data_IF_608303141395
#
_entry.id   IF_608303141395
#
_cell.length_a   1.000
_cell.length_b   1.000
_cell.length_c   1.000
_cell.angle_alpha   90.00
_cell.angle_beta   90.00
_cell.angle_gamma   90.00
#
_symmetry.space_group_name_H-M   'P 1'
#
loop_
_entity.id
_entity.type
_entity.pdbx_description
1 polymer ?
#
# COMPACT_ATOMS: atom_id res chain seq x y z
N UNK A 1 -13.55 4.55 9.71
CA UNK A 1 -13.95 3.60 9.24
C UNK A 1 -13.37 2.53 9.69
N UNK A 2 -13.88 1.74 10.05
CA UNK A 2 -12.80 0.31 10.69
C UNK A 2 -12.12 -0.55 9.41
N UNK A 3 -10.70 -0.74 9.77
CA UNK A 3 -10.46 -1.76 8.93
C UNK A 3 -9.19 -3.05 9.30
N UNK A 4 -8.68 -3.71 8.80
CA UNK A 4 -7.96 -4.79 9.64
C UNK A 4 -6.39 -4.54 9.68
N UNK A 5 -5.52 -3.85 10.63
CA UNK A 5 -4.46 -3.81 9.88
C UNK A 5 -3.51 -4.27 10.56
N UNK A 6 -1.86 -4.42 10.31
CA UNK A 6 -1.09 -5.38 10.65
C UNK A 6 0.16 -4.35 11.57
N UNK A 7 -0.01 -3.03 11.32
CA UNK A 7 1.02 -2.34 11.72
C UNK A 7 0.89 -0.56 11.17
N UNK A 8 1.17 0.07 11.69
CA UNK A 8 1.18 1.69 11.12
C UNK A 8 2.65 2.43 11.87
N UNK A 9 3.63 2.18 10.62
CA UNK A 9 4.99 2.57 10.95
C UNK A 9 5.17 3.94 9.52
N UNK A 10 6.48 4.25 10.50
CA UNK A 10 7.35 5.17 9.34
C UNK A 10 7.92 4.38 8.44
N UNK A 11 7.98 4.59 7.03
CA UNK A 11 8.68 3.76 5.97
C UNK A 11 9.41 4.67 5.10
N UNK A 12 10.40 4.44 4.18
CA UNK A 12 11.08 4.62 2.95
C UNK A 12 10.62 4.29 1.66
N UNK A 13 9.65 3.07 2.07
CA UNK A 13 9.55 1.80 0.32
C UNK A 13 8.87 2.99 -0.22
N UNK A 14 8.24 4.01 -0.19
CA UNK A 14 7.57 4.51 -1.28
C UNK A 14 8.04 5.45 -2.25
N UNK A 15 9.70 5.54 -1.71
CA UNK A 15 10.40 6.74 -2.39
C UNK A 15 10.43 8.17 -2.40
N UNK A 16 9.51 8.55 -1.66
CA UNK A 16 8.64 9.83 -1.77
C UNK A 16 8.80 9.93 0.18
N UNK A 17 9.91 10.43 0.31
CA UNK A 17 10.90 10.68 1.72
C UNK A 17 10.54 9.78 3.04
N UNK A 18 9.64 10.41 3.69
CA UNK A 18 9.73 9.89 5.10
C UNK A 18 7.83 9.77 4.41
N UNK A 19 7.49 7.95 4.62
CA UNK A 19 6.08 7.88 4.34
C UNK A 19 5.13 6.96 5.91
N UNK A 20 4.33 7.44 6.06
CA UNK A 20 3.36 7.17 6.70
C UNK A 20 2.56 6.21 6.49
N UNK A 21 3.62 4.45 6.82
CA UNK A 21 2.85 3.02 5.69
C UNK A 21 2.33 2.33 6.52
N UNK A 22 1.38 1.95 5.71
CA UNK A 22 -0.55 1.37 6.66
C UNK A 22 0.10 0.01 5.71
N UNK A 23 0.25 -1.34 7.09
CA UNK A 23 0.48 -2.11 6.76
C UNK A 23 -0.97 -2.86 6.61
N UNK A 24 -1.76 -3.32 5.76
CA UNK A 24 -3.10 -3.95 5.71
C UNK A 24 -2.54 -5.62 5.49
N UNK A 25 -3.96 -5.95 7.05
CA UNK A 25 -3.77 -7.39 7.37
C UNK A 25 -4.76 -8.34 6.37
N UNK A 26 -4.10 -9.21 6.08
CA UNK A 26 -5.48 -9.99 5.04
C UNK A 26 -4.69 -10.07 3.52
N UNK A 27 -4.16 -10.70 2.47
CA UNK A 27 -4.16 -11.24 1.20
C UNK A 27 -4.55 -12.58 0.43
N UNK A 28 -5.29 -12.52 -0.01
CA UNK A 28 -5.75 -13.63 -0.70
C UNK A 28 -4.37 -14.21 -1.73
N UNK A 29 -3.44 -13.36 -2.53
CA UNK A 29 -2.75 -13.64 -3.41
C UNK A 29 -1.65 -14.43 -3.39
N UNK A 30 -1.29 -14.77 -2.19
CA UNK A 30 -0.32 -16.31 -1.49
C UNK A 30 0.59 -16.23 -2.85
N UNK A 31 1.90 -14.81 -2.45
CA UNK A 31 3.00 -14.59 -3.47
C UNK A 31 3.81 -16.24 -3.22
N UNK A 32 4.33 -17.18 -3.93
CA UNK A 32 5.79 -17.76 -3.58
C UNK A 32 6.88 -16.54 -3.27
N UNK A 33 7.38 -16.88 -2.08
CA UNK A 33 8.56 -16.14 -1.32
C UNK A 33 7.98 -15.05 -0.74
N UNK A 34 6.92 -14.84 -0.60
CA UNK A 34 6.45 -13.83 0.06
C UNK A 34 6.78 -13.12 1.25
N UNK A 35 7.18 -11.58 0.74
CA UNK A 35 8.03 -10.87 1.71
C UNK A 35 7.33 -10.74 2.88
N UNK A 36 6.06 -10.97 3.08
CA UNK A 36 5.43 -10.57 4.28
C UNK A 36 4.46 -12.02 4.61
N UNK A 37 4.77 -13.14 4.72
CA UNK A 37 4.18 -14.18 4.79
C UNK A 37 2.76 -13.96 5.87
N UNK A 38 3.11 -13.22 7.19
CA UNK A 38 2.33 -12.66 8.53
C UNK A 38 1.80 -11.91 8.08
N UNK A 39 1.43 -11.31 7.10
CA UNK A 39 0.26 -10.53 6.80
C UNK A 39 -0.88 -11.27 5.76
N UNK A 40 -0.60 -12.40 5.47
CA UNK A 40 -1.45 -12.81 4.73
C UNK A 40 -2.74 -13.40 5.14
N UNK A 41 -2.82 -13.35 6.34
CA UNK A 41 -3.98 -13.94 7.62
C UNK A 41 -5.04 -13.11 7.44
N UNK A 42 -6.18 -13.46 6.95
CA UNK A 42 -7.42 -12.25 7.26
C UNK A 42 -7.77 -12.24 8.48
N UNK A 43 -7.28 -13.34 9.43
CA UNK A 43 -7.75 -13.13 10.69
C UNK A 43 -6.48 -12.53 12.09
N UNK A 44 -5.50 -12.33 11.37
CA UNK A 44 -4.27 -11.57 11.75
C UNK A 44 -4.61 -10.00 12.08
N UNK A 45 -3.68 -9.66 12.87
CA UNK A 45 -3.71 -8.18 12.77
C UNK A 45 -4.68 -7.71 13.85
N UNK A 46 -5.14 -6.33 13.92
CA UNK A 46 -6.28 -5.98 14.52
C UNK A 46 -6.69 -4.97 14.16
N UNK A 47 -7.80 -4.66 14.60
CA UNK A 47 -8.67 -3.70 13.96
C UNK A 47 -8.51 -2.07 14.28
N UNK A 48 -8.37 -1.51 13.05
CA UNK A 48 -7.78 -0.01 13.18
C UNK A 48 -9.27 0.84 12.36
N UNK A 49 -9.01 2.42 12.95
CA UNK A 49 -9.65 3.13 12.73
C UNK A 49 -8.91 4.46 11.36
N UNK A 50 -9.63 4.71 10.40
CA UNK A 50 -9.13 5.31 9.18
C UNK A 50 -8.79 7.24 10.15
N UNK A 51 -9.44 7.05 11.16
CA UNK A 51 -9.62 8.33 11.39
C UNK A 51 -8.43 8.63 12.65
N UNK A 52 -8.17 7.25 13.15
CA UNK A 52 -7.06 7.72 13.48
C UNK A 52 -5.50 7.76 12.86
N UNK A 53 -5.62 6.79 11.56
CA UNK A 53 -4.39 7.44 10.07
C UNK A 53 -4.73 8.84 10.11
N UNK A 54 -6.02 9.33 9.89
CA UNK A 54 -5.96 10.96 9.66
C UNK A 54 -5.05 11.87 10.70
N UNK A 55 -5.51 11.81 12.16
CA UNK A 55 -5.12 12.41 13.00
C UNK A 55 -3.22 12.18 13.45
N UNK A 56 -2.47 11.29 12.65
CA UNK A 56 -1.35 10.79 12.58
C UNK A 56 -0.83 11.83 11.83
N UNK A 57 -1.59 11.24 10.70
CA UNK A 57 -0.71 12.98 9.28
C UNK A 57 -0.76 14.36 10.03
N UNK A 58 -2.25 14.64 10.77
CA UNK A 58 -2.56 15.56 11.46
C UNK A 58 -1.71 16.16 12.39
N UNK A 59 -1.28 15.40 13.12
CA UNK A 59 0.09 15.47 14.28
C UNK A 59 1.40 15.22 13.95
N UNK A 60 1.73 14.98 13.10
CA UNK A 60 3.44 14.91 12.52
C UNK A 60 3.55 15.48 11.28
N UNK A 61 3.56 16.43 11.10
CA UNK A 61 3.70 17.12 9.67
C UNK A 61 4.93 16.87 8.92
N UNK A 62 6.04 16.04 9.22
CA UNK A 62 7.07 15.51 8.88
C UNK A 62 7.08 14.23 7.97
N UNK A 63 5.63 14.05 7.61
CA UNK A 63 5.62 12.96 6.47
C UNK A 63 5.24 13.84 5.19
N UNK A 64 6.32 12.65 4.21
CA UNK A 64 5.44 13.44 2.79
C UNK A 64 5.05 12.65 2.09
N UNK A 65 4.15 11.71 2.70
CA UNK A 65 3.96 10.85 1.40
C UNK A 65 3.05 9.42 2.51
N UNK A 66 1.75 8.92 2.29
CA UNK A 66 0.86 8.04 2.43
C UNK A 66 1.39 6.87 1.83
N UNK A 67 1.68 5.83 2.40
CA UNK A 67 1.95 4.51 1.47
C UNK A 67 1.35 3.16 1.99
N UNK A 68 0.55 2.64 1.31
CA UNK A 68 -0.50 1.27 1.79
C UNK A 68 0.28 0.15 1.15
N UNK A 69 0.43 -0.57 1.78
CA UNK A 69 1.26 -2.02 1.72
C UNK A 69 0.69 -3.01 2.87
N UNK A 70 2.01 -4.14 3.00
CA UNK A 70 1.21 -5.37 3.72
C UNK A 70 0.86 -6.27 3.01
N UNK A 71 -0.21 -7.14 3.45
CA UNK A 71 -1.04 -8.17 2.51
C UNK A 71 -1.33 -7.80 0.98
N UNK A 72 -2.41 -7.61 1.12
CA UNK A 72 -3.47 -6.92 -0.05
C UNK A 72 -4.16 -5.67 -0.01
N UNK A 73 -3.72 -4.42 0.29
CA UNK A 73 -4.96 -3.27 0.45
C UNK A 73 -5.80 -3.38 0.00
N UNK A 74 -6.15 -3.79 -1.71
CA UNK A 74 -7.39 -3.61 -2.36
C UNK A 74 -8.27 -4.74 -1.73
N UNK A 75 -7.74 -5.15 -1.13
CA UNK A 75 -9.17 -6.02 -0.57
C UNK A 75 -9.57 -5.46 0.77
N UNK A 76 -9.08 -4.28 0.77
CA UNK A 76 -9.67 -3.32 2.19
C UNK A 76 -9.87 -1.86 1.68
N UNK A 77 -10.20 -1.92 0.17
CA UNK A 77 -10.37 -0.76 -0.97
C UNK A 77 -11.01 0.13 -0.20
N UNK A 78 -12.21 0.07 0.43
CA UNK A 78 -12.92 1.31 1.08
C UNK A 78 -12.23 2.22 2.03
N UNK A 79 -11.25 1.65 2.83
CA UNK A 79 -10.34 2.15 3.70
C UNK A 79 -9.62 2.47 3.25
N UNK A 80 -8.40 2.32 1.91
CA UNK A 80 -7.80 3.01 1.23
C UNK A 80 -8.13 4.16 0.57
N UNK A 81 -9.48 4.10 0.61
CA UNK A 81 -10.26 5.34 -0.90
C UNK A 81 -10.22 6.65 0.58
N UNK A 82 -10.82 5.82 1.59
CA UNK A 82 -10.97 7.11 2.55
C UNK A 82 -10.01 7.73 3.13
N UNK A 83 -9.19 7.56 3.19
CA UNK A 83 -7.91 7.45 3.78
C UNK A 83 -7.23 8.75 2.55
N UNK A 84 -6.96 7.86 1.04
CA UNK A 84 -6.26 8.81 0.49
C UNK A 84 -7.25 10.43 0.17
N UNK A 85 -8.11 10.03 0.06
CA UNK A 85 -9.43 11.47 -0.35
C UNK A 85 -9.30 12.36 0.77
N UNK A 86 -8.98 12.12 1.98
CA UNK A 86 -8.88 12.73 3.19
C UNK A 86 -7.36 13.32 3.31
N UNK A 87 -6.51 12.93 2.57
CA UNK A 87 -4.74 13.68 3.01
C UNK A 87 -4.87 14.27 1.48
N UNK A 88 -3.86 15.00 1.89
CA UNK A 88 -3.03 16.09 0.69
C UNK A 88 -1.98 15.58 0.19
N UNK A 89 -1.32 14.61 1.22
CA UNK A 89 -0.46 14.03 0.90
C UNK A 89 -0.11 12.86 -0.39
N UNK A 90 1.06 13.04 -1.26
CA UNK A 90 1.13 11.99 -1.91
C UNK A 90 0.80 10.60 -1.63
N UNK A 91 -0.24 9.74 -2.27
CA UNK A 91 -0.03 8.47 -1.53
C UNK A 91 0.06 6.94 -2.94
N UNK A 92 0.80 6.23 -2.15
CA UNK A 92 1.53 5.20 -2.96
C UNK A 92 0.70 3.88 -2.64
N UNK A 93 0.82 3.40 -3.36
CA UNK A 93 -0.03 2.14 -3.23
C UNK A 93 1.01 0.74 -4.00
N UNK A 94 1.12 -0.19 -3.08
CA UNK A 94 1.95 -1.24 -3.19
C UNK A 94 0.48 -2.48 -3.46
N UNK A 95 0.63 -3.28 -4.06
CA UNK A 95 -0.70 -4.42 -4.79
C UNK A 95 -0.44 -5.50 -5.48
N UNK A 96 -0.30 -6.60 -5.05
CA UNK A 96 -0.10 -7.90 -6.09
C UNK A 96 -1.20 -7.75 -7.40
N UNK A 97 -2.08 -6.92 -7.77
CA UNK A 97 -2.96 -7.07 -8.91
C UNK A 97 -2.51 -5.75 -9.63
N UNK A 98 -2.83 -6.07 -11.27
CA UNK A 98 -2.25 -5.43 -12.38
C UNK A 98 -3.29 -4.00 -12.23
N UNK A 99 -2.33 -3.17 -12.66
CA UNK A 99 -2.60 -2.19 -12.41
C UNK A 99 -4.01 -1.65 -13.55
N UNK A 100 -3.97 -2.08 -14.49
CA UNK A 100 -5.47 -2.11 -15.33
C UNK A 100 -6.53 -2.92 -14.70
N UNK A 101 -6.78 -3.65 -13.53
CA UNK A 101 -7.61 -4.20 -12.80
C UNK A 101 -8.31 -3.34 -11.75
N UNK A 102 -7.30 -2.18 -11.17
CA UNK A 102 -7.77 -1.69 -10.42
C UNK A 102 -9.47 -0.37 -10.97
N UNK A 103 -9.61 -0.38 -9.51
CA UNK A 103 -11.25 0.89 -10.03
C UNK A 103 -10.39 2.01 -10.25
N UNK A 104 -11.39 2.71 -11.23
CA UNK A 104 -10.37 4.24 -11.49
C UNK A 104 -10.91 5.30 -10.08
N UNK A 105 -11.36 5.05 -9.23
CA UNK A 105 -11.37 5.87 -7.75
C UNK A 105 -9.85 5.52 -7.17
N UNK A 106 -9.62 4.26 -7.27
CA UNK A 106 -8.04 3.82 -7.02
C UNK A 106 -6.86 4.54 -8.03
N UNK A 107 -7.02 4.79 -9.09
CA UNK A 107 -6.32 5.10 -10.07
C UNK A 107 -5.88 6.83 -9.90
N UNK A 108 -7.33 7.20 -9.41
CA UNK A 108 -7.26 8.70 -9.67
C UNK A 108 -6.81 9.18 -7.91
N UNK A 109 -6.73 8.56 -7.01
CA UNK A 109 -6.33 9.16 -6.16
C UNK A 109 -4.66 8.40 -5.89
N UNK A 110 -4.24 8.02 -6.29
CA UNK A 110 -2.69 7.55 -6.11
C UNK A 110 -1.95 7.76 -7.13
N UNK A 111 -1.08 8.81 -6.55
CA UNK A 111 0.13 9.34 -7.05
C UNK A 111 1.49 8.49 -8.02
N UNK A 112 1.32 7.04 -7.11
CA UNK A 112 2.57 6.47 -7.45
C UNK A 112 1.50 5.00 -7.40
N UNK A 113 1.31 4.00 -7.99
CA UNK A 113 1.22 2.54 -7.87
C UNK A 113 2.57 1.15 -7.83
N UNK A 114 2.78 0.61 -7.72
CA UNK A 114 3.65 -0.73 -7.81
C UNK A 114 2.79 -1.87 -7.67
N UNK A 115 2.98 -2.50 -9.16
CA UNK A 115 1.74 -3.25 -9.66
C UNK A 115 2.20 -5.03 -9.28
N UNK A 116 1.52 -5.93 -9.49
CA UNK A 116 1.94 -6.88 -9.69
C UNK A 116 2.65 -7.86 -8.40
N UNK A 117 1.92 -8.97 -8.45
CA UNK A 117 2.28 -10.33 -7.56
C UNK A 117 4.19 -10.10 -7.31
N UNK A 118 4.41 -10.21 -6.33
CA UNK A 118 6.04 -10.56 -5.60
C UNK A 118 6.61 -11.69 -6.52
N UNK A 119 7.77 -12.17 -7.31
CA UNK A 119 7.74 -13.40 -7.79
C UNK A 119 9.58 -13.62 -7.18
N UNK A 120 9.71 -14.30 -6.55
CA UNK A 120 10.97 -14.07 -5.79
C UNK A 120 11.96 -14.99 -6.79
N UNK A 121 11.72 -15.67 -7.83
CA UNK A 121 12.73 -16.09 -8.58
C UNK A 121 13.33 -14.65 -9.78
N UNK A 122 12.34 -13.59 -9.63
CA UNK A 122 12.59 -12.25 -10.38
C UNK A 122 12.86 -11.72 -9.40
N UNK A 123 13.30 -11.89 -8.11
CA UNK A 123 13.58 -10.67 -7.04
C UNK A 123 15.13 -9.88 -7.65
N UNK A 124 14.81 -8.20 -7.63
CA UNK A 124 15.75 -7.44 -8.11
C UNK A 124 17.00 -7.09 -6.67
N UNK A 125 16.48 -7.18 -5.63
CA UNK A 125 17.04 -6.56 -4.51
C UNK A 125 17.01 -5.09 -4.49
N UNK A 126 16.20 -4.64 -4.81
CA UNK A 126 15.91 -3.25 -5.02
C UNK A 126 14.06 -2.38 -5.23
N UNK A 127 14.01 -1.63 -5.89
CA UNK A 127 12.55 -1.00 -6.39
C UNK A 127 12.50 -1.47 -7.72
N UNK A 128 11.25 -1.65 -8.28
CA UNK A 128 10.52 -2.67 -7.57
C UNK A 128 11.06 -3.80 -6.90
N UNK A 129 10.38 -4.74 -6.44
CA UNK A 129 11.45 -6.02 -5.02
C UNK A 129 11.53 -7.24 -6.69
N UNK A 130 10.48 -7.40 -7.56
CA UNK A 130 10.58 -7.81 -8.46
C UNK A 130 10.75 -7.39 -10.10
N UNK A 131 11.21 -7.85 -10.80
CA UNK A 131 11.28 -7.35 -12.29
C UNK A 131 10.02 -7.56 -13.25
N UNK A 132 9.18 -8.47 -12.87
CA UNK A 132 8.06 -8.15 -13.51
C UNK A 132 6.99 -7.22 -12.67
N UNK A 133 7.50 -6.64 -11.96
CA UNK A 133 5.95 -5.06 -11.44
C UNK A 133 6.52 -4.21 -12.22
N UNK A 134 5.73 -3.42 -12.66
CA UNK A 134 5.38 -2.13 -12.98
C UNK A 134 5.46 -0.95 -12.02
N UNK A 135 5.76 0.15 -12.30
CA UNK A 135 5.88 1.33 -11.63
C UNK A 135 4.86 2.45 -12.19
N UNK A 136 3.62 3.16 -11.86
CA UNK A 136 3.10 3.70 -12.71
C UNK A 136 3.00 5.12 -11.87
N UNK A 137 3.02 6.11 -12.23
CA UNK A 137 3.40 7.73 -11.65
C UNK A 137 1.82 8.62 -12.30
N UNK A 138 0.89 9.02 -12.02
CA UNK A 138 0.14 9.83 -12.35
C UNK A 138 -0.22 9.41 -13.38
N UNK A 139 -0.66 8.13 -13.52
CA UNK A 139 -1.04 7.09 -13.88
C UNK A 139 -0.04 6.43 -15.33
N UNK A 140 1.19 7.17 -15.13
CA UNK A 140 2.05 6.87 -16.37
C UNK A 140 2.86 5.37 -16.11
N UNK A 141 2.97 4.87 -16.57
CA UNK A 141 4.02 3.46 -16.61
C UNK A 141 5.14 3.89 -17.33
N UNK A 142 6.25 3.89 -15.88
CA UNK A 142 7.40 4.12 -16.13
C UNK A 142 8.35 2.79 -16.65
#
# INVERSE_FOLDING_TARGET
MKFRCAGIHDVLDGGIGAGLGIFFQGCSIHCDGCQNPDLQSHNGGYEANTDTVIRLLERFDYYSSVVFLGGEPTEQEAAVLDIAARTSLPCVLFTGKLYNTLSTELKQLMYMVIDGRYMAHMKTGGFPASSNQNIYIEGVKQ
#
